data_IF_977858868036
#
_entry.id   IF_977858868036
#
_cell.length_a   1.000
_cell.length_b   1.000
_cell.length_c   1.000
_cell.angle_alpha   90.00
_cell.angle_beta   90.00
_cell.angle_gamma   90.00
#
_symmetry.space_group_name_H-M   'P 1'
#
loop_
_entity.id
_entity.type
_entity.pdbx_description
1 polymer ?
#
# COMPACT_ATOMS: atom_id res chain seq x y z
N UNK A 1 0.25 13.10 -46.06
CA UNK A 1 0.66 12.84 -44.47
C UNK A 1 1.55 11.64 -43.65
N UNK A 2 2.59 11.95 -43.58
CA UNK A 2 3.09 10.44 -43.24
C UNK A 2 2.96 10.37 -41.91
N UNK A 3 2.38 9.38 -41.45
CA UNK A 3 2.23 8.87 -40.02
C UNK A 3 3.86 9.02 -39.52
N UNK A 4 4.17 9.81 -38.31
CA UNK A 4 5.08 9.11 -37.83
C UNK A 4 4.98 8.27 -36.52
N UNK A 5 5.12 7.22 -37.04
CA UNK A 5 5.13 6.03 -35.90
C UNK A 5 6.30 6.35 -35.13
N UNK A 6 5.83 6.30 -33.75
CA UNK A 6 6.97 6.35 -32.63
C UNK A 6 8.21 5.20 -32.83
N UNK A 7 9.24 5.72 -32.48
CA UNK A 7 10.55 4.41 -32.78
C UNK A 7 9.89 3.88 -31.11
N UNK A 8 10.17 2.30 -31.92
CA UNK A 8 9.83 1.18 -30.86
C UNK A 8 10.85 0.91 -30.15
N UNK A 9 11.03 0.53 -28.83
CA UNK A 9 12.19 0.60 -27.99
C UNK A 9 12.29 -0.64 -27.39
N UNK A 10 13.79 -1.61 -27.38
CA UNK A 10 13.68 -3.11 -26.58
C UNK A 10 13.33 -2.81 -24.90
N UNK A 11 13.22 -3.68 -24.44
CA UNK A 11 13.00 -3.99 -22.97
C UNK A 11 13.15 -5.24 -22.60
N UNK A 12 13.77 -4.79 -20.85
CA UNK A 12 13.77 -6.49 -20.31
C UNK A 12 12.56 -6.64 -19.04
N UNK A 13 12.05 -7.66 -18.79
CA UNK A 13 11.04 -7.71 -17.89
C UNK A 13 11.78 -8.31 -16.79
N UNK A 14 11.88 -7.08 -15.39
CA UNK A 14 12.63 -7.16 -14.08
C UNK A 14 11.56 -8.06 -13.11
N UNK A 15 10.44 -7.36 -13.44
CA UNK A 15 9.39 -8.41 -12.28
C UNK A 15 8.06 -8.72 -12.98
N UNK A 16 7.43 -9.59 -12.29
CA UNK A 16 5.61 -9.80 -12.99
C UNK A 16 5.12 -9.76 -11.16
N UNK A 17 4.50 -9.10 -10.72
CA UNK A 17 3.73 -8.66 -9.68
C UNK A 17 2.39 -9.64 -10.31
N UNK A 18 2.05 -10.82 -9.91
CA UNK A 18 0.54 -11.15 -10.45
C UNK A 18 -0.52 -10.30 -9.55
N UNK A 19 -1.76 -10.51 -10.29
CA UNK A 19 -3.24 -9.96 -9.71
C UNK A 19 -3.32 -10.90 -8.45
N UNK A 20 -4.16 -10.63 -7.59
CA UNK A 20 -4.27 -11.80 -6.49
C UNK A 20 -5.77 -12.75 -6.46
N UNK A 21 -5.20 -13.64 -6.34
CA UNK A 21 -6.73 -14.89 -6.40
C UNK A 21 -7.83 -14.17 -5.89
N UNK A 22 -7.97 -13.78 -4.95
CA UNK A 22 -9.15 -13.26 -4.28
C UNK A 22 -9.74 -12.28 -4.85
N UNK A 23 -9.26 -11.24 -5.79
CA UNK A 23 -9.54 -9.94 -6.54
C UNK A 23 -9.79 -10.33 -7.98
N UNK A 24 -10.65 -11.27 -8.80
CA UNK A 24 -9.96 -11.51 -10.27
C UNK A 24 -9.99 -10.41 -11.20
N UNK A 25 -10.69 -9.35 -10.67
CA UNK A 25 -10.27 -7.53 -11.35
C UNK A 25 -8.56 -6.95 -11.23
N UNK A 26 -8.10 -7.51 -10.35
CA UNK A 26 -6.80 -6.89 -10.01
C UNK A 26 -5.97 -6.82 -11.27
N UNK A 27 -5.36 -6.33 -11.67
CA UNK A 27 -4.15 -6.97 -12.49
C UNK A 27 -3.09 -7.61 -12.51
N UNK A 28 -2.35 -7.90 -13.47
CA UNK A 28 -1.18 -8.58 -13.39
C UNK A 28 -0.31 -7.14 -13.37
N UNK A 29 1.05 -6.63 -13.16
CA UNK A 29 1.68 -5.92 -13.52
C UNK A 29 2.97 -6.35 -13.56
N UNK A 30 3.69 -6.23 -15.05
CA UNK A 30 5.23 -6.04 -15.60
C UNK A 30 5.69 -4.82 -15.23
N UNK A 31 7.06 -5.02 -14.45
CA UNK A 31 7.99 -3.82 -14.65
C UNK A 31 9.01 -4.24 -15.85
N UNK A 32 8.73 -3.21 -16.23
CA UNK A 32 9.52 -3.27 -17.66
C UNK A 32 10.86 -1.96 -17.14
N UNK A 33 11.99 -2.47 -17.73
CA UNK A 33 13.06 -1.50 -18.20
C UNK A 33 13.65 -1.23 -19.64
N UNK A 34 13.84 0.07 -20.08
CA UNK A 34 13.90 0.21 -21.37
C UNK A 34 15.81 0.32 -21.22
N UNK A 35 16.57 -0.06 -22.44
CA UNK A 35 17.42 0.41 -22.07
C UNK A 35 17.88 2.35 -22.52
N UNK A 36 19.16 2.50 -21.76
CA UNK A 36 18.99 3.86 -20.97
C UNK A 36 19.31 4.26 -22.49
N UNK A 37 20.25 3.97 -24.09
CA UNK A 37 20.26 4.64 -24.81
C UNK A 37 18.84 4.89 -25.72
N UNK A 38 18.08 4.40 -25.11
CA UNK A 38 16.35 4.83 -26.16
C UNK A 38 15.69 5.56 -24.98
N UNK A 39 16.26 5.87 -24.11
CA UNK A 39 15.37 6.66 -23.12
C UNK A 39 14.93 8.10 -23.13
N UNK A 40 15.47 8.75 -24.06
CA UNK A 40 15.91 10.36 -24.64
C UNK A 40 14.88 11.14 -23.65
N UNK A 41 15.00 10.87 -22.10
CA UNK A 41 14.99 12.01 -21.12
C UNK A 41 13.84 11.55 -20.38
N UNK A 42 13.35 10.17 -20.72
CA UNK A 42 12.33 9.52 -19.88
C UNK A 42 12.08 8.56 -19.16
N UNK A 43 11.16 8.41 -18.37
CA UNK A 43 11.81 7.42 -17.22
C UNK A 43 11.86 5.88 -17.83
N UNK A 44 13.16 5.34 -17.29
CA UNK A 44 13.84 4.22 -17.89
C UNK A 44 13.27 2.97 -17.69
N UNK A 45 12.06 3.07 -16.65
CA UNK A 45 11.36 2.09 -16.17
C UNK A 45 9.41 2.39 -15.97
N UNK A 46 8.94 1.27 -17.20
CA UNK A 46 7.63 1.10 -17.30
C UNK A 46 7.13 0.33 -16.92
N UNK A 47 5.08 0.15 -16.89
CA UNK A 47 5.09 -0.78 -16.43
C UNK A 47 3.59 -1.49 -17.39
N UNK A 48 3.63 -2.35 -17.46
CA UNK A 48 2.34 -2.79 -18.26
C UNK A 48 1.10 -4.11 -17.25
N UNK A 49 0.13 -3.13 -17.67
CA UNK A 49 -0.80 -4.08 -16.82
C UNK A 49 -1.93 -4.61 -17.82
N UNK A 50 -1.70 -6.15 -17.37
CA UNK A 50 -2.65 -7.18 -18.06
C UNK A 50 -3.64 -7.63 -17.23
N UNK A 51 -4.85 -8.11 -17.82
CA UNK A 51 -5.83 -8.86 -17.00
C UNK A 51 -5.21 -10.16 -16.01
N UNK A 52 -5.99 -10.27 -15.24
CA UNK A 52 -5.44 -11.34 -13.84
C UNK A 52 -5.19 -12.45 -14.61
N UNK A 53 -3.89 -13.14 -14.61
CA UNK A 53 -3.27 -14.20 -14.98
C UNK A 53 -3.41 -15.25 -13.96
N UNK A 54 -3.49 -15.04 -12.99
CA UNK A 54 -3.80 -16.31 -11.79
C UNK A 54 -4.22 -17.32 -12.19
N UNK A 55 -5.99 -17.21 -12.23
CA UNK A 55 -6.64 -18.64 -12.71
C UNK A 55 -6.03 -19.14 -14.10
N UNK A 56 -5.07 -18.54 -14.85
CA UNK A 56 -4.75 -19.37 -15.99
C UNK A 56 -3.47 -20.06 -16.11
N UNK A 57 -2.52 -19.01 -15.21
CA UNK A 57 -1.10 -19.66 -15.10
C UNK A 57 -1.29 -20.51 -13.70
N UNK A 58 -1.31 -21.47 -13.67
CA UNK A 58 -1.64 -22.57 -11.87
C UNK A 58 -0.29 -23.26 -11.82
N UNK A 59 0.51 -23.78 -10.84
CA UNK A 59 0.87 -24.33 -10.54
C UNK A 59 2.68 -24.37 -10.87
N UNK A 60 3.81 -24.73 -10.53
CA UNK A 60 5.27 -25.13 -10.18
C UNK A 60 6.02 -23.74 -10.87
N UNK A 61 5.75 -23.67 -12.13
CA UNK A 61 5.83 -23.16 -13.33
C UNK A 61 5.43 -21.48 -13.48
N UNK A 62 4.45 -21.15 -13.42
CA UNK A 62 3.51 -20.16 -13.25
C UNK A 62 4.42 -18.81 -13.68
N UNK A 63 5.28 -18.45 -12.54
CA UNK A 63 5.73 -17.48 -12.84
C UNK A 63 6.92 -17.27 -14.28
N UNK A 64 7.47 -18.27 -14.84
CA UNK A 64 7.97 -18.30 -15.49
C UNK A 64 7.31 -18.33 -16.68
N UNK A 65 6.24 -19.17 -16.91
CA UNK A 65 5.28 -18.11 -18.07
C UNK A 65 4.49 -17.15 -18.36
N UNK A 66 4.35 -16.47 -17.22
CA UNK A 66 4.36 -14.97 -16.78
C UNK A 66 5.50 -13.96 -17.61
N UNK A 67 6.57 -14.77 -16.75
CA UNK A 67 7.65 -13.81 -18.16
C UNK A 67 8.14 -13.62 -19.10
N UNK A 68 6.96 -15.16 -20.02
CA UNK A 68 7.36 -15.38 -21.08
C UNK A 68 6.16 -15.25 -21.95
N UNK A 69 5.03 -14.83 -21.82
CA UNK A 69 3.44 -14.17 -22.18
C UNK A 69 3.80 -13.10 -22.99
N UNK A 70 4.22 -12.30 -23.00
CA UNK A 70 4.44 -11.29 -24.01
C UNK A 70 4.55 -11.71 -25.17
N UNK A 71 3.91 -11.25 -26.28
CA UNK A 71 3.58 -11.47 -27.78
C UNK A 71 5.08 -10.54 -28.21
N UNK A 72 5.60 -9.26 -27.63
CA UNK A 72 6.07 -7.96 -28.12
C UNK A 72 7.60 -8.02 -27.56
N UNK A 73 8.93 -7.51 -27.62
CA UNK A 73 9.90 -7.32 -26.78
C UNK A 73 10.54 -5.43 -26.88
N UNK A 74 9.54 -5.11 -27.86
CA UNK A 74 9.77 -3.54 -27.96
C UNK A 74 8.12 -2.86 -27.58
N UNK A 75 8.38 -1.64 -26.84
CA UNK A 75 6.97 -0.89 -26.29
C UNK A 75 7.77 0.72 -27.12
N UNK A 76 6.22 1.32 -27.72
CA UNK A 76 6.76 2.80 -28.12
C UNK A 76 7.81 3.25 -27.40
N UNK A 77 8.76 4.44 -27.62
CA UNK A 77 9.32 5.55 -27.57
C UNK A 77 8.56 6.54 -26.50
N UNK A 78 8.77 7.45 -25.88
CA UNK A 78 8.28 8.44 -25.32
C UNK A 78 7.67 8.64 -24.05
N UNK A 79 7.24 9.33 -23.78
CA UNK A 79 6.75 9.93 -21.81
C UNK A 79 5.20 9.28 -21.35
N UNK A 80 5.48 7.83 -21.37
CA UNK A 80 4.60 7.18 -20.88
C UNK A 80 4.87 6.38 -20.22
N UNK A 81 4.18 6.24 -18.80
CA UNK A 81 4.33 5.01 -17.26
C UNK A 81 3.77 3.84 -17.36
N UNK A 82 2.46 3.75 -18.41
CA UNK A 82 1.47 2.82 -17.90
C UNK A 82 1.54 2.32 -19.59
N UNK A 83 1.50 0.91 -20.00
CA UNK A 83 0.70 0.60 -21.24
C UNK A 83 -0.32 -0.92 -20.74
N UNK A 84 -1.23 -1.04 -21.40
CA UNK A 84 -2.95 -2.33 -21.49
C UNK A 84 -2.16 -3.21 -22.24
N UNK A 85 -2.39 -3.94 -21.25
CA UNK A 85 -2.41 -5.14 -22.33
C UNK A 85 -3.84 -5.95 -22.33
N UNK A 86 -3.42 -6.70 -23.76
CA UNK A 86 -5.02 -7.60 -23.65
C UNK A 86 -4.19 -9.06 -24.31
N UNK A 87 -5.34 -9.81 -24.44
CA UNK A 87 -5.09 -11.35 -24.93
C UNK A 87 -4.71 -10.56 -26.38
N UNK A 88 -3.78 -11.23 -27.26
CA UNK A 88 -3.65 -11.38 -28.64
C UNK A 88 -4.74 -12.22 -29.15
N UNK A 89 -4.88 -11.63 -30.19
CA UNK A 89 -5.95 -12.29 -31.36
C UNK A 89 -5.28 -13.29 -32.30
N UNK A 90 -5.92 -14.61 -32.04
CA UNK A 90 -4.81 -15.85 -33.11
C UNK A 90 -3.84 -16.49 -32.24
N UNK A 91 -3.69 -16.05 -31.32
CA UNK A 91 -2.66 -16.91 -30.23
C UNK A 91 -3.25 -17.83 -28.85
N UNK A 92 -4.04 -18.78 -28.94
CA UNK A 92 -4.82 -19.66 -28.35
C UNK A 92 -5.09 -18.81 -27.04
N UNK A 93 -5.09 -17.74 -26.49
CA UNK A 93 -5.31 -16.82 -25.32
C UNK A 93 -4.05 -16.47 -24.44
N UNK A 94 -3.24 -17.34 -25.01
CA UNK A 94 -1.75 -17.15 -23.94
C UNK A 94 -0.88 -16.30 -24.17
N UNK A 95 -1.21 -15.65 -24.66
CA UNK A 95 -0.31 -13.92 -25.56
C UNK A 95 -0.36 -13.29 -25.16
N UNK A 96 -0.21 -11.81 -24.53
CA UNK A 96 -0.39 -10.97 -24.33
C UNK A 96 0.30 -9.56 -25.21
N UNK A 97 -0.65 -9.05 -25.97
CA UNK A 97 -0.34 -7.60 -26.77
C UNK A 97 -0.44 -6.18 -26.30
N UNK A 98 0.38 -5.21 -26.48
CA UNK A 98 0.21 -3.98 -26.25
C UNK A 98 -0.69 -3.07 -26.90
N UNK A 99 -2.06 -2.47 -26.00
CA UNK A 99 -2.94 -2.03 -26.98
C UNK A 99 -3.39 -1.05 -26.46
N UNK A 100 -2.41 -0.57 -25.62
CA UNK A 100 -2.46 1.49 -25.54
C UNK A 100 -1.35 1.45 -24.57
N UNK A 101 -0.49 2.30 -24.97
CA UNK A 101 0.32 3.51 -23.80
C UNK A 101 -0.45 4.37 -22.97
N UNK A 102 -0.92 4.48 -22.05
CA UNK A 102 -1.65 5.22 -21.41
C UNK A 102 -0.92 6.05 -20.54
N UNK A 103 -1.50 8.19 -20.19
CA UNK A 103 -1.47 8.50 -19.32
C UNK A 103 -1.79 7.83 -18.16
N UNK A 104 -1.36 8.74 -16.45
CA UNK A 104 -1.74 7.80 -15.28
C UNK A 104 -3.50 8.17 -15.51
N UNK A 105 -4.28 8.62 -15.96
CA UNK A 105 -5.66 9.04 -15.76
C UNK A 105 -6.16 7.59 -15.96
N UNK A 106 -5.45 6.66 -17.16
CA UNK A 106 -5.96 5.41 -17.07
C UNK A 106 -6.03 4.15 -16.08
N UNK A 107 -5.18 4.45 -15.06
CA UNK A 107 -5.44 4.09 -13.94
C UNK A 107 -6.54 4.23 -13.01
N UNK A 108 -6.92 5.15 -13.51
CA UNK A 108 -8.01 5.77 -12.75
C UNK A 108 -9.44 4.85 -12.93
N UNK A 109 -9.43 4.87 -14.36
CA UNK A 109 -10.79 3.48 -15.41
C UNK A 109 -10.34 2.03 -15.00
N UNK A 110 -8.78 1.65 -14.14
CA UNK A 110 -9.03 0.28 -13.84
C UNK A 110 -9.54 0.07 -12.77
N UNK A 111 -10.21 0.68 -11.54
CA UNK A 111 -10.98 0.40 -10.41
C UNK A 111 -9.42 0.05 -9.33
N UNK A 112 -7.81 0.74 -9.85
CA UNK A 112 -7.45 0.73 -9.22
C UNK A 112 -6.99 1.68 -8.04
N UNK A 113 -7.80 2.67 -8.11
CA UNK A 113 -8.07 3.77 -7.51
C UNK A 113 -8.99 4.16 -5.87
N UNK A 114 -9.98 2.63 -5.69
CA UNK A 114 -10.85 2.12 -4.45
C UNK A 114 -9.98 1.63 -3.47
N UNK A 115 -9.41 2.36 -2.71
CA UNK A 115 -8.98 2.20 -1.55
C UNK A 115 -9.55 0.50 -0.80
N UNK A 116 -8.36 -0.16 -1.33
CA UNK A 116 -8.99 -1.84 -0.72
C UNK A 116 -7.91 -1.95 -0.77
N UNK A 117 -7.14 -1.58 0.34
CA UNK A 117 -5.83 -2.80 1.09
C UNK A 117 -4.96 -3.45 0.19
N UNK A 118 -3.67 -3.17 -0.66
CA UNK A 118 -2.97 -3.53 -0.89
C UNK A 118 -2.14 -4.50 0.13
N UNK A 119 -2.78 -5.45 0.61
CA UNK A 119 -2.27 -6.95 1.50
C UNK A 119 -1.40 -6.14 1.85
N UNK A 120 -2.01 -6.54 3.20
CA UNK A 120 -1.08 -6.84 4.24
C UNK A 120 -0.06 -7.80 4.44
N UNK A 121 0.98 -7.65 3.60
CA UNK A 121 1.89 -8.76 3.36
C UNK A 121 3.21 -9.11 4.87
N UNK A 122 2.52 -9.55 5.59
CA UNK A 122 3.61 -10.38 6.78
C UNK A 122 4.71 -9.71 7.10
N UNK A 123 4.71 -9.29 8.42
CA UNK A 123 5.52 -9.07 9.22
C UNK A 123 5.23 -10.04 10.65
N UNK A 124 6.37 -11.29 10.32
CA UNK A 124 6.78 -12.33 11.11
C UNK A 124 7.12 -11.91 12.60
N UNK A 125 6.25 -12.71 13.51
CA UNK A 125 6.80 -12.42 14.84
C UNK A 125 7.84 -13.67 14.55
N UNK A 126 9.28 -13.25 15.39
CA UNK A 126 10.19 -14.27 15.33
C UNK A 126 10.11 -14.68 16.98
N UNK A 127 10.27 -16.02 16.64
CA UNK A 127 10.42 -16.71 18.35
C UNK A 127 12.01 -17.27 18.37
N UNK A 128 12.93 -17.36 19.20
CA UNK A 128 13.90 -17.79 19.01
C UNK A 128 13.85 -19.43 19.54
N UNK A 129 15.05 -20.18 19.12
CA UNK A 129 14.76 -21.80 19.39
C UNK A 129 14.36 -22.27 20.59
N UNK A 130 13.98 -21.71 21.66
CA UNK A 130 13.59 -21.79 22.85
C UNK A 130 12.16 -21.44 23.36
N UNK A 131 11.44 -20.89 22.45
CA UNK A 131 10.46 -20.26 21.87
C UNK A 131 9.83 -19.23 23.11
N UNK A 132 11.17 -18.39 23.10
CA UNK A 132 10.24 -17.01 23.77
C UNK A 132 10.14 -15.86 23.00
N UNK A 133 9.02 -15.29 23.01
CA UNK A 133 9.10 -14.26 22.07
C UNK A 133 10.18 -13.08 22.01
N UNK A 134 10.66 -13.24 21.04
CA UNK A 134 11.78 -11.94 20.41
C UNK A 134 10.47 -10.36 20.27
N UNK A 135 10.42 -10.03 21.30
CA UNK A 135 9.97 -8.30 20.97
C UNK A 135 9.72 -7.80 19.76
N UNK A 136 8.18 -8.03 19.22
CA UNK A 136 8.09 -7.86 17.60
C UNK A 136 8.44 -6.43 17.76
N UNK A 137 9.08 -5.57 16.52
CA UNK A 137 9.38 -4.16 16.79
C UNK A 137 7.57 -3.27 16.94
N UNK A 138 7.31 -2.63 17.71
CA UNK A 138 6.22 -1.89 17.06
C UNK A 138 6.87 -1.53 15.76
N UNK A 139 5.50 -1.16 14.84
CA UNK A 139 5.69 0.05 13.86
C UNK A 139 6.97 0.76 13.57
N UNK A 140 8.04 0.91 13.22
CA UNK A 140 9.20 1.33 13.47
C UNK A 140 9.10 2.59 14.24
N UNK A 141 8.03 2.81 13.62
CA UNK A 141 7.79 4.29 14.05
C UNK A 141 6.52 5.26 13.75
N UNK A 142 5.98 5.96 14.46
CA UNK A 142 4.36 6.52 14.66
C UNK A 142 4.24 6.72 13.14
N UNK A 143 5.42 8.03 13.20
CA UNK A 143 5.21 8.54 11.61
C UNK A 143 5.08 7.70 9.93
N UNK A 144 5.33 6.36 10.29
CA UNK A 144 5.06 5.50 9.32
C UNK A 144 4.09 4.75 8.96
N UNK A 145 2.87 4.74 9.99
CA UNK A 145 1.73 4.11 9.62
C UNK A 145 0.79 4.24 8.74
N UNK A 146 0.75 5.20 8.48
CA UNK A 146 -0.64 5.62 7.10
C UNK A 146 0.08 5.33 5.95
N UNK A 147 1.24 4.79 5.64
CA UNK A 147 2.30 4.33 4.58
C UNK A 147 2.36 3.07 4.48
N UNK A 148 2.17 2.33 3.66
CA UNK A 148 2.61 1.10 3.72
C UNK A 148 3.93 0.45 3.57
N UNK A 149 4.40 1.52 2.79
CA UNK A 149 6.03 1.48 2.33
C UNK A 149 6.65 2.63 2.75
N UNK A 150 6.50 3.18 4.24
CA UNK A 150 7.15 3.56 4.65
C UNK A 150 8.06 3.07 5.59
N UNK A 151 9.23 4.13 6.60
CA UNK A 151 10.47 3.51 7.26
C UNK A 151 11.21 4.36 7.77
N UNK A 152 11.99 4.38 8.68
CA UNK A 152 12.62 5.42 9.45
C UNK A 152 14.21 4.94 8.95
N UNK A 153 14.98 5.72 8.01
CA UNK A 153 16.37 5.31 7.56
C UNK A 153 17.39 6.27 8.09
N UNK A 154 18.38 5.98 8.03
CA UNK A 154 19.29 7.05 8.12
C UNK A 154 19.57 7.96 6.56
N UNK A 155 19.63 9.67 7.65
CA UNK A 155 19.33 10.30 6.60
C UNK A 155 20.93 10.05 4.93
N UNK A 156 20.29 10.29 4.04
CA UNK A 156 21.15 10.47 3.13
C UNK A 156 22.22 11.53 3.30
N UNK A 157 23.13 11.72 2.41
CA UNK A 157 24.47 12.44 3.12
C UNK A 157 24.20 14.27 2.65
N UNK A 158 23.40 14.13 1.62
CA UNK A 158 22.98 15.44 0.76
C UNK A 158 22.11 15.90 1.39
N UNK A 159 21.33 15.15 2.68
CA UNK A 159 20.27 15.44 3.39
C UNK A 159 20.95 15.95 4.42
N UNK A 160 21.56 15.32 5.00
CA UNK A 160 22.19 15.37 5.99
C UNK A 160 23.38 17.06 6.26
N UNK A 161 24.17 16.81 5.22
CA UNK A 161 24.84 17.97 4.93
C UNK A 161 23.80 20.03 4.83
N UNK A 162 22.75 19.52 4.17
CA UNK A 162 21.75 20.25 3.62
C UNK A 162 21.14 20.78 4.99
N UNK A 163 20.73 19.38 5.99
CA UNK A 163 19.43 20.11 7.12
C UNK A 163 20.06 19.22 8.33
N UNK A 164 21.01 19.10 9.06
CA UNK A 164 21.25 18.32 9.42
C UNK A 164 22.82 18.39 9.82
N UNK A 165 23.32 19.53 9.75
CA UNK A 165 25.26 19.35 9.67
C UNK A 165 25.68 19.19 10.85
N UNK A 166 26.80 18.30 10.79
CA UNK A 166 27.33 17.64 11.79
C UNK A 166 26.41 16.28 12.65
N UNK A 167 25.70 16.22 12.49
CA UNK A 167 24.80 14.99 12.56
C UNK A 167 24.79 13.52 11.97
N UNK A 168 26.18 13.69 11.15
CA UNK A 168 26.15 12.58 10.04
C UNK A 168 25.49 10.80 10.55
N UNK A 169 26.01 10.41 11.36
CA UNK A 169 25.51 9.06 12.02
C UNK A 169 24.20 8.98 12.78
N UNK A 170 23.76 9.80 13.37
CA UNK A 170 22.61 10.40 14.09
C UNK A 170 21.26 10.77 13.53
N UNK A 171 21.47 11.38 12.94
CA UNK A 171 20.41 11.63 11.99
C UNK A 171 19.36 11.07 10.62
N UNK A 172 18.05 10.61 11.32
CA UNK A 172 17.39 9.85 10.76
C UNK A 172 16.04 10.85 10.08
N UNK A 173 15.67 10.29 8.68
CA UNK A 173 14.25 10.72 8.43
C UNK A 173 13.23 9.60 8.26
N UNK A 174 11.87 9.83 7.40
CA UNK A 174 11.16 9.01 6.90
C UNK A 174 10.94 8.86 5.92
N UNK A 175 11.51 7.86 5.41
CA UNK A 175 11.04 7.43 4.03
C UNK A 175 9.51 7.14 3.50
N UNK A 176 8.76 8.05 2.97
CA UNK A 176 7.69 7.37 2.23
C UNK A 176 7.93 7.11 0.67
N UNK A 177 7.46 5.62 0.07
CA UNK A 177 7.91 5.24 -0.98
C UNK A 177 6.81 4.54 -1.25
N UNK A 178 6.12 4.42 -2.58
CA UNK A 178 5.28 3.34 -2.99
C UNK A 178 5.92 3.77 -4.68
N UNK A 179 6.70 2.74 -5.33
CA UNK A 179 6.81 2.48 -7.00
C UNK A 179 5.57 2.14 -7.46
N UNK A 180 4.41 1.62 -6.58
CA UNK A 180 3.52 0.95 -8.07
C UNK A 180 2.40 2.38 -8.17
N UNK A 181 2.43 2.19 -9.70
CA UNK A 181 1.75 2.95 -10.68
C UNK A 181 0.33 3.65 -10.25
N UNK A 182 -0.35 2.90 -9.48
CA UNK A 182 -1.64 3.33 -9.02
C UNK A 182 -1.80 4.34 -7.80
N UNK A 183 -0.14 4.44 -7.40
CA UNK A 183 -0.57 5.03 -5.90
C UNK A 183 0.34 6.39 -5.87
N UNK A 184 0.21 6.69 -7.38
CA UNK A 184 1.65 7.87 -7.75
C UNK A 184 1.04 9.21 -7.33
N UNK A 185 -0.63 8.83 -7.95
CA UNK A 185 -1.29 10.60 -7.88
C UNK A 185 -1.47 11.02 -6.38
N UNK A 186 -1.61 10.08 -5.18
CA UNK A 186 -1.32 10.19 -3.82
C UNK A 186 -0.01 10.90 -3.43
N UNK A 187 0.90 10.27 -3.82
CA UNK A 187 2.63 10.56 -3.42
C UNK A 187 2.70 12.39 -4.42
N UNK A 188 1.87 12.85 -5.27
CA UNK A 188 2.00 13.67 -5.83
C UNK A 188 1.27 14.97 -5.24
N UNK A 189 0.23 14.32 -4.52
CA UNK A 189 -0.83 15.72 -4.20
C UNK A 189 -0.41 15.85 -3.16
N UNK A 190 0.00 15.11 -2.14
CA UNK A 190 0.86 14.61 -0.39
C UNK A 190 1.89 15.88 -0.79
N UNK A 191 3.17 15.37 -1.44
CA UNK A 191 4.18 15.79 -2.08
C UNK A 191 3.68 17.77 -1.96
N UNK A 192 2.66 18.22 -3.28
CA UNK A 192 2.05 19.06 -3.45
C UNK A 192 2.10 20.11 -1.98
N UNK A 193 0.94 19.54 -0.97
CA UNK A 193 0.50 19.67 0.15
C UNK A 193 1.44 20.51 1.14
N UNK A 194 2.60 18.96 1.29
CA UNK A 194 3.83 19.49 2.05
C UNK A 194 4.52 20.87 1.14
N UNK A 195 4.81 20.61 0.09
CA UNK A 195 5.34 22.13 -0.89
C UNK A 195 4.83 23.15 -0.03
N UNK A 196 3.38 23.70 -0.18
CA UNK A 196 2.07 24.70 0.03
C UNK A 196 2.65 24.99 1.86
N UNK A 197 2.50 23.63 2.63
CA UNK A 197 2.66 23.95 3.61
C UNK A 197 3.79 24.86 4.22
N UNK A 198 4.86 24.07 3.84
CA UNK A 198 6.76 24.51 3.95
C UNK A 198 6.76 26.15 3.81
N UNK A 199 5.87 26.78 2.12
CA UNK A 199 5.96 28.05 1.87
C UNK A 199 5.34 28.65 2.41
N UNK A 200 4.02 28.48 3.38
CA UNK A 200 3.32 29.29 3.43
C UNK A 200 3.14 29.38 5.18
N UNK A 201 3.73 27.96 6.17
CA UNK A 201 3.36 28.22 7.25
C UNK A 201 4.54 27.11 7.82
N UNK A 202 5.35 26.61 7.51
CA UNK A 202 6.70 25.89 7.96
C UNK A 202 6.57 25.44 9.44
N UNK A 203 6.01 25.57 10.06
CA UNK A 203 5.87 25.24 11.24
C UNK A 203 4.64 24.35 11.69
N UNK A 204 3.76 24.23 10.91
CA UNK A 204 2.56 23.20 10.34
C UNK A 204 2.32 22.04 10.21
N UNK A 205 3.93 21.79 9.80
CA UNK A 205 3.82 20.49 9.54
C UNK A 205 4.86 19.30 9.43
N UNK A 206 5.29 18.32 9.20
CA UNK A 206 6.46 17.79 8.77
C UNK A 206 7.35 18.63 7.93
N UNK A 207 8.58 18.70 8.32
CA UNK A 207 9.45 19.34 7.27
C UNK A 207 9.72 18.10 6.22
N UNK A 208 9.57 18.66 5.06
CA UNK A 208 9.81 18.16 3.70
C UNK A 208 10.81 18.36 3.24
N UNK A 209 11.84 17.18 3.09
CA UNK A 209 13.77 17.18 3.04
C UNK A 209 13.57 16.94 1.05
N UNK A 210 13.47 15.88 0.85
CA UNK A 210 13.52 15.49 -0.67
C UNK A 210 12.85 14.64 -1.09
N UNK A 211 12.57 14.86 -3.04
CA UNK A 211 11.83 13.40 -3.38
C UNK A 211 12.66 12.32 -3.29
N UNK A 212 11.97 11.18 -3.67
CA UNK A 212 12.89 10.10 -4.12
C UNK A 212 12.30 9.76 -5.25
N UNK A 213 13.38 9.30 -5.89
CA UNK A 213 12.87 8.98 -7.98
C UNK A 213 13.27 7.57 -7.75
N UNK A 214 12.84 7.10 -9.05
CA UNK A 214 13.30 5.86 -9.80
C UNK A 214 13.84 6.25 -10.76
N UNK A 215 15.16 5.99 -10.91
CA UNK A 215 16.31 6.40 -11.66
C UNK A 215 16.29 7.59 -11.99
N UNK A 216 15.85 8.52 -10.90
CA UNK A 216 16.16 10.12 -11.23
C UNK A 216 15.38 10.97 -12.28
N UNK A 217 13.85 10.16 -12.85
CA UNK A 217 13.27 10.68 -13.69
C UNK A 217 11.37 10.57 -12.88
N UNK A 218 11.40 9.12 -12.60
CA UNK A 218 9.64 9.54 -11.70
C UNK A 218 10.20 9.51 -10.31
N UNK A 219 9.13 10.34 -9.68
CA UNK A 219 8.80 10.71 -8.64
C UNK A 219 7.85 9.37 -8.04
N UNK A 220 8.83 8.42 -7.27
CA UNK A 220 8.03 7.19 -6.63
C UNK A 220 7.81 7.08 -4.70
N UNK A 221 8.33 8.59 -4.60
CA UNK A 221 8.59 9.05 -2.85
C UNK A 221 8.82 10.25 -2.25
N UNK A 222 9.26 10.62 -1.27
CA UNK A 222 9.55 11.56 -0.70
C UNK A 222 10.17 10.90 0.99
N UNK A 223 10.90 12.30 1.31
CA UNK A 223 11.38 12.23 2.93
C UNK A 223 11.08 12.82 3.63
N UNK A 224 10.89 12.58 4.68
CA UNK A 224 10.09 13.41 5.87
C UNK A 224 11.38 14.11 7.16
N UNK A 225 11.27 14.69 7.90
CA UNK A 225 11.56 14.78 8.74
C UNK A 225 11.36 13.57 10.11
N UNK A 226 12.58 13.22 10.85
CA UNK A 226 11.91 12.12 11.84
C UNK A 226 11.99 13.50 13.17
N UNK A 227 10.47 13.20 14.25
CA UNK A 227 10.48 13.38 14.98
C UNK A 227 10.61 12.21 16.54
N UNK A 228 11.77 12.36 16.53
CA UNK A 228 11.85 11.52 18.07
C UNK A 228 10.49 11.44 19.53
N UNK A 229 10.38 10.63 19.59
CA UNK A 229 9.56 10.56 21.23
C UNK A 229 8.11 11.07 21.06
N UNK A 230 7.69 11.42 19.38
CA UNK A 230 6.30 11.97 19.11
C UNK A 230 5.41 11.59 19.61
N UNK A 231 3.98 11.49 20.20
CA UNK A 231 3.16 10.64 20.50
C UNK A 231 1.67 11.32 19.66
N UNK A 232 0.58 10.10 19.52
CA UNK A 232 -0.52 10.52 19.12
C UNK A 232 -1.49 11.68 19.65
N UNK A 233 -1.92 12.23 19.38
CA UNK A 233 -3.04 13.52 20.10
C UNK A 233 -4.20 12.62 20.43
N UNK A 234 -4.78 13.17 21.75
CA UNK A 234 -5.44 12.50 22.83
C UNK A 234 -6.77 13.76 22.42
N UNK A 235 -7.43 13.34 23.68
CA UNK A 235 -8.63 14.74 24.03
C UNK A 235 -8.04 15.64 24.36
N UNK A 236 -6.97 15.33 25.58
CA UNK A 236 -6.05 16.88 26.06
C UNK A 236 -5.81 17.53 25.20
N UNK A 237 -5.16 17.06 23.48
CA UNK A 237 -4.67 18.04 22.99
C UNK A 237 -5.38 18.85 22.06
N UNK A 238 -7.20 18.74 22.03
CA UNK A 238 -7.91 18.98 21.46
C UNK A 238 -7.73 20.67 20.87
N UNK A 239 -7.60 21.67 21.47
CA UNK A 239 -7.64 22.81 21.10
C UNK A 239 -6.55 22.91 20.63
N UNK A 240 -5.29 22.23 20.24
CA UNK A 240 -3.88 22.61 19.97
C UNK A 240 -3.99 21.73 18.35
N UNK A 241 -4.96 20.48 17.99
CA UNK A 241 -4.75 19.81 16.75
C UNK A 241 -6.29 20.36 16.60
N UNK A 242 -6.97 21.48 16.67
CA UNK A 242 -7.99 22.46 17.01
C UNK A 242 -7.01 24.15 15.91
N UNK A 243 -6.06 24.34 16.48
CA UNK A 243 -5.66 25.21 15.58
C UNK A 243 -4.67 25.09 14.84
N UNK A 244 -4.26 24.00 14.84
CA UNK A 244 -3.58 23.32 13.22
C UNK A 244 -4.61 23.25 12.54
N UNK A 245 -5.63 22.90 12.66
CA UNK A 245 -6.45 22.32 11.97
C UNK A 245 -7.09 23.55 11.20
N UNK A 246 -6.98 24.76 11.77
CA UNK A 246 -7.62 26.38 11.31
C UNK A 246 -6.39 26.73 10.73
N UNK A 247 -5.29 26.85 10.78
CA UNK A 247 -3.94 27.01 9.97
C UNK A 247 -3.73 25.91 8.68
N UNK A 248 -4.14 24.72 8.84
CA UNK A 248 -4.30 24.02 7.54
C UNK A 248 -5.13 24.77 6.57
N UNK A 249 -6.56 24.86 6.95
CA UNK A 249 -8.00 25.14 6.26
C UNK A 249 -7.30 26.31 5.84
N UNK A 250 -6.88 27.53 6.38
CA UNK A 250 -6.78 28.67 6.01
C UNK A 250 -5.12 28.64 4.86
N UNK A 251 -5.08 27.48 4.67
CA UNK A 251 -3.96 27.44 3.42
C UNK A 251 -4.93 26.26 1.94
N UNK A 252 -6.08 26.40 1.63
CA UNK A 252 -7.13 25.71 1.84
C UNK A 252 -6.55 24.51 1.50
N UNK A 253 -6.24 23.82 2.45
CA UNK A 253 -5.96 21.99 2.38
C UNK A 253 -6.97 21.32 3.43
N UNK A 254 -7.64 20.25 2.96
CA UNK A 254 -8.37 19.74 3.66
C UNK A 254 -7.46 18.40 3.95
N UNK A 255 -7.71 17.53 5.10
CA UNK A 255 -6.90 16.19 5.55
C UNK A 255 -8.13 14.60 4.38
N UNK A 256 -9.33 15.20 4.41
CA UNK A 256 -10.13 14.60 4.00
C UNK A 256 -10.68 13.39 5.08
N UNK A 257 -9.75 12.59 5.30
CA UNK A 257 -9.68 11.11 6.26
C UNK A 257 -9.15 11.85 7.62
N UNK A 258 -9.71 12.28 8.62
CA UNK A 258 -9.23 12.56 10.08
C UNK A 258 -9.09 11.42 10.98
N UNK A 259 -8.15 11.30 11.16
CA UNK A 259 -7.91 10.23 12.46
C UNK A 259 -7.04 10.79 13.49
N UNK A 260 -6.47 10.21 15.03
CA UNK A 260 -6.18 10.64 15.77
C UNK A 260 -4.52 10.57 15.41
N UNK A 261 -4.09 9.98 14.42
CA UNK A 261 -2.91 9.83 13.58
C UNK A 261 -2.56 10.95 12.52
N UNK A 262 -3.82 11.92 12.71
CA UNK A 262 -3.63 12.85 11.68
C UNK A 262 -2.34 14.11 12.45
N UNK A 263 -2.64 14.08 13.51
CA UNK A 263 -1.22 14.88 14.46
C UNK A 263 -0.53 14.28 14.94
N UNK A 264 0.65 14.83 15.21
CA UNK A 264 1.68 14.47 15.72
C UNK A 264 2.33 15.70 16.87
N UNK A 265 1.99 14.81 18.10
CA UNK A 265 2.19 16.00 19.26
C UNK A 265 3.65 15.32 19.57
N UNK A 266 4.53 16.51 19.61
CA UNK A 266 6.36 16.81 20.21
C UNK A 266 6.41 16.61 21.60
N UNK A 267 7.55 16.51 22.29
CA UNK A 267 7.93 16.34 23.54
C UNK A 267 7.60 17.56 24.04
N UNK A 268 8.10 18.47 23.42
CA UNK A 268 7.28 19.50 23.84
C UNK A 268 6.23 20.29 24.13
N UNK A 269 4.96 19.70 23.40
CA UNK A 269 4.07 20.19 23.17
C UNK A 269 3.06 20.27 22.42
N UNK A 270 3.90 20.42 21.27
CA UNK A 270 3.77 21.01 20.25
C UNK A 270 3.26 20.11 19.04
N UNK A 271 1.85 20.90 18.16
CA UNK A 271 1.24 20.00 17.45
C UNK A 271 1.45 20.13 15.85
N UNK A 272 1.95 18.63 15.41
CA UNK A 272 2.09 18.82 13.78
C UNK A 272 1.07 18.09 13.05
N UNK A 273 0.71 18.66 11.98
CA UNK A 273 -0.11 17.75 10.85
C UNK A 273 0.83 17.04 10.26
N UNK A 274 0.36 15.76 10.35
CA UNK A 274 0.97 14.53 9.63
C UNK A 274 -0.22 14.27 8.10
N UNK A 275 0.68 14.11 6.91
CA UNK A 275 0.08 13.10 6.35
C UNK A 275 -0.58 11.42 6.42
N UNK A 276 -1.24 10.88 5.37
CA UNK A 276 -1.70 11.44 4.03
C UNK A 276 -2.30 12.53 3.96
N UNK A 277 -2.38 13.39 3.09
CA UNK A 277 -2.90 14.27 2.62
C UNK A 277 -3.95 13.42 1.45
N UNK A 278 -4.89 13.33 1.84
CA UNK A 278 -5.79 13.08 0.74
C UNK A 278 -6.52 13.65 -0.56
N UNK A 279 -6.31 13.65 -1.59
CA UNK A 279 -6.95 14.66 -2.91
C UNK A 279 -5.89 15.79 -3.10
N UNK A 280 -6.20 16.49 -4.11
CA UNK A 280 -5.34 17.44 -4.71
C UNK A 280 -5.68 19.06 -3.60
N UNK A 281 -4.92 20.21 -3.15
CA UNK A 281 -5.17 20.88 -2.33
C UNK A 281 -6.28 21.77 -2.79
N UNK A 282 -6.40 22.10 -4.19
CA UNK A 282 -7.15 23.09 -4.83
C UNK A 282 -8.55 22.67 -4.97
N UNK A 283 -8.71 21.16 -4.49
CA UNK A 283 -10.69 21.19 -4.35
C UNK A 283 -11.02 20.93 -3.20
N UNK A 284 -10.28 21.22 -2.01
CA UNK A 284 -10.63 21.71 -0.73
C UNK A 284 -12.41 22.32 -0.64
N UNK A 285 -13.28 21.67 -0.33
CA UNK A 285 -14.48 22.61 -0.22
C UNK A 285 -14.52 23.13 1.39
N UNK A 286 -15.25 24.17 1.74
CA UNK A 286 -15.78 24.61 2.67
C UNK A 286 -16.56 23.87 3.24
N UNK A 287 -17.71 22.87 2.97
CA UNK A 287 -17.79 21.78 3.61
C UNK A 287 -17.03 20.82 4.12
N UNK A 288 -16.25 20.70 3.11
CA UNK A 288 -14.93 19.17 3.85
C UNK A 288 -14.58 19.81 5.36
N UNK A 289 -13.89 21.24 4.81
CA UNK A 289 -13.17 21.54 5.99
C UNK A 289 -13.97 22.22 7.21
N UNK A 290 -15.57 22.53 6.81
CA UNK A 290 -16.58 22.44 8.10
C UNK A 290 -16.24 20.79 8.62
N UNK A 291 -16.66 20.21 8.33
CA UNK A 291 -16.65 18.82 8.72
C UNK A 291 -15.81 17.82 9.08
N UNK A 292 -14.67 18.04 8.86
CA UNK A 292 -13.70 17.91 9.41
C UNK A 292 -13.17 18.69 10.77
N UNK A 293 -13.88 19.80 11.02
CA UNK A 293 -13.71 20.62 12.49
C UNK A 293 -14.17 20.38 13.22
N UNK A 294 -15.79 19.68 12.62
CA UNK A 294 -16.88 19.59 13.45
C UNK A 294 -16.86 18.08 14.02
N UNK A 295 -15.56 17.28 13.36
CA UNK A 295 -15.36 15.19 13.59
C UNK A 295 -14.63 15.32 14.51
N UNK A 296 -13.74 17.09 14.41
CA UNK A 296 -12.41 16.54 15.74
C UNK A 296 -12.43 16.11 16.90
N UNK A 297 -13.30 16.51 17.93
CA UNK A 297 -13.54 16.26 19.16
C UNK A 297 -13.84 14.61 19.37
N UNK A 298 -14.66 14.18 18.13
CA UNK A 298 -14.95 12.42 18.33
C UNK A 298 -13.76 11.91 17.91
N UNK A 299 -12.97 12.52 16.61
CA UNK A 299 -11.91 11.50 16.39
C UNK A 299 -10.80 11.59 17.12
N UNK A 300 -10.73 12.61 18.45
CA UNK A 300 -9.59 12.08 19.68
C UNK A 300 -10.23 11.52 20.39
N UNK A 301 -11.18 11.35 20.65
CA UNK A 301 -12.26 10.75 21.60
C UNK A 301 -12.00 9.24 21.87
N UNK A 302 -11.57 8.43 20.47
CA UNK A 302 -11.81 7.44 20.44
C UNK A 302 -10.82 6.42 20.56
N UNK A 303 -11.16 5.37 21.65
CA UNK A 303 -9.85 4.25 21.99
C UNK A 303 -10.71 3.03 22.37
N UNK A 304 -9.60 2.13 21.61
CA UNK A 304 -7.86 2.00 21.48
C UNK A 304 -7.65 2.88 20.44
N UNK A 305 -6.32 3.50 20.45
CA UNK A 305 -6.43 4.63 18.46
C UNK A 305 -6.28 3.47 17.60
N UNK A 306 -6.20 3.75 16.21
CA UNK A 306 -5.75 2.77 15.16
C UNK A 306 -4.79 1.96 14.86
N UNK A 307 -3.54 2.71 16.43
CA UNK A 307 -2.42 2.05 16.32
C UNK A 307 -2.21 1.24 17.12
N UNK A 308 -2.89 1.23 18.39
CA UNK A 308 -2.58 0.39 19.04
C UNK A 308 -4.26 -0.79 18.69
N UNK A 309 -4.90 -0.66 17.89
CA UNK A 309 -5.60 -1.44 17.37
C UNK A 309 -4.75 -2.09 16.45
N UNK A 310 -4.26 -1.61 15.37
CA UNK A 310 -3.22 -2.47 14.61
C UNK A 310 -1.70 -3.24 14.94
N UNK A 311 -1.32 -2.60 16.25
CA UNK A 311 -0.57 -3.42 17.13
C UNK A 311 -0.99 -4.68 17.65
N UNK A 312 -1.71 -4.81 18.09
CA UNK A 312 -3.02 -5.40 19.28
C UNK A 312 -3.26 -6.71 17.62
N UNK A 313 -3.69 -6.27 16.40
CA UNK A 313 -3.99 -7.18 14.87
C UNK A 313 -2.21 -7.66 14.91
N UNK A 314 -1.52 -7.62 14.39
CA UNK A 314 -0.18 -7.77 14.38
C UNK A 314 0.18 -8.63 15.34
N UNK A 315 0.23 -8.25 16.95
CA UNK A 315 0.44 -9.39 18.01
C UNK A 315 -0.77 -10.65 18.09
N UNK A 316 -1.98 -10.47 17.29
CA UNK A 316 -2.65 -12.02 17.05
C UNK A 316 -2.25 -12.28 15.90
N UNK A 317 -1.71 -12.22 14.60
CA UNK A 317 -0.86 -12.46 13.76
C UNK A 317 0.33 -12.89 13.97
N UNK A 318 1.21 -12.67 14.82
CA UNK A 318 2.28 -12.90 15.32
C UNK A 318 2.11 -14.35 16.24
N UNK A 319 0.87 -14.78 17.08
CA UNK A 319 0.61 -16.09 17.58
C UNK A 319 1.07 -16.98 17.03
N UNK A 320 2.55 -17.80 17.93
CA UNK A 320 2.98 -18.92 17.33
C UNK A 320 1.87 -20.17 16.75
N UNK A 321 0.94 -20.00 17.57
CA UNK A 321 0.17 -21.03 17.24
C UNK A 321 -0.56 -20.90 16.13
N UNK A 322 -1.26 -19.87 15.86
CA UNK A 322 -2.42 -19.26 14.53
C UNK A 322 -0.49 -19.64 13.39
N UNK A 323 0.63 -19.23 13.47
CA UNK A 323 1.67 -19.36 12.33
C UNK A 323 1.69 -20.36 12.04
N UNK A 324 1.97 -21.59 12.77
CA UNK A 324 2.14 -23.20 13.15
C UNK A 324 0.52 -23.68 12.63
N UNK A 325 -0.38 -23.11 12.82
CA UNK A 325 -1.82 -23.75 11.99
C UNK A 325 -1.86 -23.31 10.80
N UNK A 326 -1.75 -21.99 10.30
CA UNK A 326 -1.98 -21.99 8.78
C UNK A 326 -0.62 -22.39 8.08
N UNK A 327 0.23 -22.20 8.71
CA UNK A 327 1.69 -23.53 8.47
C UNK A 327 0.90 -24.92 7.77
N UNK A 328 0.33 -25.91 8.52
CA UNK A 328 -0.44 -26.74 8.92
C UNK A 328 -0.84 -27.19 7.40
N UNK A 329 -2.21 -25.87 7.74
CA UNK A 329 -3.24 -26.00 6.54
C UNK A 329 -2.41 -25.94 5.40
N UNK A 330 -1.79 -25.34 4.55
CA UNK A 330 -1.18 -24.67 3.96
C UNK A 330 -0.25 -25.99 3.33
N UNK A 331 0.45 -26.34 4.21
CA UNK A 331 1.27 -27.84 4.02
C UNK A 331 0.42 -28.95 3.57
N UNK A 332 -0.64 -28.90 4.31
CA UNK A 332 -1.39 -29.82 4.12
C UNK A 332 -2.29 -29.90 2.80
N UNK A 333 -2.33 -28.58 2.34
CA UNK A 333 -3.82 -28.45 1.01
C UNK A 333 -2.75 -27.74 -0.42
N UNK A 334 -1.78 -26.90 0.28
CA UNK A 334 -1.18 -25.99 -1.01
C UNK A 334 -1.81 -24.23 -0.94
N UNK A 335 -2.67 -24.33 -0.17
CA UNK A 335 -3.38 -22.87 -0.01
C UNK A 335 -4.12 -22.62 1.45
N UNK A 336 -4.88 -21.48 1.90
CA UNK A 336 -5.13 -21.38 3.10
C UNK A 336 -6.41 -20.62 2.30
N UNK A 337 -7.67 -21.14 3.00
CA UNK A 337 -9.27 -20.90 2.53
C UNK A 337 -9.29 -19.20 3.18
N UNK A 338 -10.54 -18.59 2.47
CA UNK A 338 -10.95 -17.39 2.56
C UNK A 338 -11.56 -17.37 3.64
N UNK A 339 -12.28 -18.57 4.43
CA UNK A 339 -13.09 -18.42 5.81
C UNK A 339 -12.11 -18.50 6.66
N UNK A 340 -10.81 -18.92 6.54
CA UNK A 340 -10.04 -19.11 7.69
C UNK A 340 -9.86 -17.65 8.41
N UNK A 341 -9.80 -16.82 7.20
CA UNK A 341 -9.60 -15.24 7.19
C UNK A 341 -10.49 -14.87 7.34
N UNK A 342 -12.15 -14.85 7.44
CA UNK A 342 -13.21 -14.70 7.56
C UNK A 342 -13.35 -14.87 9.31
N UNK A 343 -13.00 -15.95 9.65
CA UNK A 343 -13.17 -16.71 11.06
C UNK A 343 -12.24 -15.86 12.21
N UNK A 344 -10.56 -15.15 11.66
CA UNK A 344 -10.10 -14.61 12.53
C UNK A 344 -10.39 -12.97 12.39
N UNK A 345 -11.23 -12.49 11.15
CA UNK A 345 -11.91 -11.19 10.87
C UNK A 345 -13.54 -11.00 12.11
N UNK A 346 -13.66 -11.88 12.44
CA UNK A 346 -14.60 -11.75 13.21
C UNK A 346 -14.70 -12.54 15.03
N UNK A 347 -13.78 -13.62 14.89
CA UNK A 347 -13.46 -14.06 16.18
C UNK A 347 -12.24 -13.79 16.81
N UNK A 348 -11.14 -13.42 15.99
CA UNK A 348 -10.04 -12.62 16.33
C UNK A 348 -9.02 -14.39 16.59
N UNK A 349 -9.22 -15.42 16.70
CA UNK A 349 -8.19 -16.51 16.21
C UNK A 349 -9.37 -17.38 15.67
N UNK A 350 -8.31 -18.46 15.04
CA UNK A 350 -8.86 -19.68 14.40
C UNK A 350 -9.48 -20.50 15.48
N UNK A 351 -10.59 -20.85 15.00
CA UNK A 351 -11.02 -22.39 15.93
C UNK A 351 -11.11 -23.16 14.67
N UNK A 352 -10.76 -23.54 13.54
CA UNK A 352 -10.57 -24.75 12.89
C UNK A 352 -9.49 -26.03 13.32
N UNK A 353 -10.05 -26.74 13.45
CA UNK A 353 -8.84 -27.95 13.40
C UNK A 353 -8.69 -28.48 11.78
N UNK A 354 -6.77 -29.00 11.80
CA UNK A 354 -6.93 -29.31 10.31
C UNK A 354 -7.80 -30.70 9.43
N UNK A 355 -8.55 -30.81 10.27
CA UNK A 355 -9.90 -32.47 9.48
C UNK A 355 -11.19 -31.09 9.70
N UNK A 356 -11.28 -30.26 10.25
CA UNK A 356 -12.41 -29.42 9.12
C UNK A 356 -11.86 -28.55 8.20
N UNK A 357 -10.55 -28.00 8.45
CA UNK A 357 -10.13 -27.24 7.07
C UNK A 357 -9.92 -28.15 6.59
N UNK A 358 -9.61 -29.68 5.86
CA UNK A 358 -9.68 -30.52 5.10
C UNK A 358 -10.76 -30.90 4.18
N UNK A 359 -11.89 -30.68 5.39
CA UNK A 359 -13.54 -30.29 4.27
C UNK A 359 -14.10 -29.39 3.93
N UNK A 360 -13.42 -28.20 4.08
CA UNK A 360 -13.98 -27.16 3.62
C UNK A 360 -12.76 -27.17 2.59
N UNK A 361 -11.74 -27.33 2.47
CA UNK A 361 -10.42 -27.55 1.24
C UNK A 361 -11.17 -28.53 0.10
N UNK A 362 -11.45 -29.81 0.30
CA UNK A 362 -12.21 -30.55 -0.50
C UNK A 362 -13.21 -29.91 -1.23
N UNK A 363 -14.45 -29.61 0.17
CA UNK A 363 -15.84 -28.46 -1.00
C UNK A 363 -15.01 -27.70 -1.67
N UNK A 364 -14.11 -26.79 -1.45
CA UNK A 364 -13.89 -25.57 -2.61
C UNK A 364 -13.10 -26.28 -3.29
N UNK A 365 -12.12 -27.71 -3.38
CA UNK A 365 -11.68 -28.03 -4.73
C UNK A 365 -12.64 -28.37 -5.35
N UNK A 366 -14.22 -29.45 -4.93
CA UNK A 366 -14.99 -29.54 -5.64
C UNK A 366 -16.13 -28.91 -6.05
N UNK A 367 -15.76 -27.67 -5.53
CA UNK A 367 -16.73 -26.18 -5.97
C UNK A 367 -15.24 -25.37 -7.03
N UNK A 368 -14.35 -26.17 -7.88
CA UNK A 368 -13.32 -25.69 -9.03
C UNK A 368 -13.02 -24.29 -8.36
N UNK A 369 -12.38 -24.86 -6.97
CA UNK A 369 -12.02 -22.88 -6.27
C UNK A 369 -12.40 -21.93 -6.45
N UNK A 370 -13.50 -21.97 -6.56
CA UNK A 370 -14.47 -20.72 -6.54
C UNK A 370 -15.25 -20.64 -4.94
N UNK A 371 -14.88 -19.75 -3.99
CA UNK A 371 -14.69 -19.64 -3.17
C UNK A 371 -16.67 -18.74 -3.03
N UNK A 372 -17.61 -19.22 -3.08
CA UNK A 372 -19.01 -19.07 -3.13
C UNK A 372 -19.85 -18.43 -2.11
N UNK A 373 -21.03 -17.36 -2.41
CA UNK A 373 -22.02 -17.31 -0.89
C UNK A 373 -22.19 -18.31 -0.37
N UNK A 374 -23.15 -19.36 -1.16
CA UNK A 374 -23.72 -20.56 -0.54
C UNK A 374 -22.48 -21.63 0.03
N UNK A 375 -21.05 -21.51 -0.32
CA UNK A 375 -20.08 -22.01 0.30
C UNK A 375 -19.63 -21.33 1.92
N UNK A 376 -19.35 -20.28 1.83
CA UNK A 376 -19.27 -19.23 3.18
C UNK A 376 -20.68 -19.66 4.00
N UNK A 377 -22.16 -19.55 3.61
CA UNK A 377 -23.02 -19.79 4.57
C UNK A 377 -23.23 -20.89 5.03
N UNK A 378 -22.50 -22.26 4.17
CA UNK A 378 -22.73 -23.50 4.72
C UNK A 378 -21.57 -23.59 5.47
N UNK A 379 -20.05 -22.89 5.15
CA UNK A 379 -19.35 -23.14 6.53
C UNK A 379 -19.36 -22.05 7.64
N UNK A 380 -20.26 -20.58 7.45
CA UNK A 380 -20.55 -20.11 8.94
C UNK A 380 -21.87 -20.98 9.51
N UNK A 381 -22.62 -21.59 8.72
CA UNK A 381 -23.80 -22.70 9.67
C UNK A 381 -22.38 -24.15 10.41
N UNK A 382 -21.84 -24.28 9.91
CA UNK A 382 -20.73 -25.30 10.47
C UNK A 382 -20.35 -25.44 11.34
N UNK A 383 -19.47 -23.85 11.04
CA UNK A 383 -17.88 -24.27 11.80
C UNK A 383 -18.10 -22.46 12.10
N UNK A 384 -18.48 -21.65 11.89
CA UNK A 384 -18.67 -20.07 12.27
C UNK A 384 -19.48 -19.93 13.99
N UNK A 385 -19.32 -18.63 14.31
CA UNK A 385 -19.75 -18.66 15.71
C UNK A 385 -20.85 -18.71 15.78
N UNK A 386 -21.29 -18.37 17.19
CA UNK A 386 -22.82 -18.12 17.40
C UNK A 386 -23.27 -16.80 17.56
N UNK A 387 -24.27 -15.95 17.58
CA UNK A 387 -24.27 -14.54 17.98
C UNK A 387 -24.22 -14.55 18.93
N UNK A 388 -23.68 -15.36 20.22
CA UNK A 388 -23.63 -15.02 21.27
C UNK A 388 -21.90 -15.25 21.66
N UNK A 389 -21.22 -15.29 20.88
CA UNK A 389 -19.91 -15.81 21.00
C UNK A 389 -18.75 -14.48 20.30
N UNK A 390 -19.77 -14.04 19.39
CA UNK A 390 -19.10 -12.84 18.30
C UNK A 390 -19.45 -11.63 19.39
#
# INVERSE_FOLDING_TARGET
MSSFQPAAVPFTIENVLPGQLAFPSSPDVYRIRLQREHAAGGPTIKYLAAPNTVRVFTGPDAHHRRLTNLAFDRVPAGDWVVGRLSAAEGGGGTKLDLISTAGADALLGLSLASGASLVRARWTTVVDAAGAEVRVPKPADLQCMDYVSASVIPAPQAVVARYYPGQEEEARVVLVSDWFPAHWAGIDNETRAYRIIQERDPGLALRFLAHVTENGSRVVGFLLEHVPDAREAGPADLDRCRAVLVRLHALGIAKRVLSRHSFLVKGDGEVLVRGPFDGPPEEASEEMLRAEMESLERVLAKSPSEFEDQAARILRLADPQRVKLLGEFQKAHGFVLLFVYWLEERAGHITLTLEEYSILAKEYEDNGFAWSKELQERAEKRFGLSAQEI
#
